data_IF_962615177144
#
_entry.id   IF_962615177144
#
_cell.length_a   1.000
_cell.length_b   1.000
_cell.length_c   1.000
_cell.angle_alpha   90.00
_cell.angle_beta   90.00
_cell.angle_gamma   90.00
#
_symmetry.space_group_name_H-M   'P 1'
#
loop_
_entity.id
_entity.type
_entity.pdbx_description
1 polymer ?
#
# COMPACT_ATOMS: atom_id res chain seq x y z
N UNK A 1 -10.53 12.20 18.90
CA UNK A 1 -10.75 11.97 17.20
C UNK A 1 -9.74 12.57 16.62
N UNK A 2 -8.38 11.74 16.56
CA UNK A 2 -7.33 12.53 15.45
C UNK A 2 -7.72 11.27 14.13
N UNK A 3 -8.78 12.59 13.44
CA UNK A 3 -8.77 11.90 11.78
C UNK A 3 -6.95 11.64 11.58
N UNK A 4 -6.93 10.27 10.88
CA UNK A 4 -5.50 9.98 10.32
C UNK A 4 -5.35 11.05 9.17
N UNK A 5 -4.64 12.16 9.53
CA UNK A 5 -4.52 13.66 8.90
C UNK A 5 -3.76 13.17 7.62
N UNK A 6 -4.20 12.77 6.35
CA UNK A 6 -3.48 12.58 5.29
C UNK A 6 -1.72 13.47 5.60
N UNK A 7 -0.84 12.76 4.91
CA UNK A 7 0.52 13.56 5.54
C UNK A 7 0.43 14.73 4.81
N UNK A 8 0.97 15.68 5.49
CA UNK A 8 1.07 17.48 4.70
C UNK A 8 1.93 16.75 3.36
N UNK A 9 1.49 17.90 2.05
CA UNK A 9 2.22 17.69 0.78
C UNK A 9 1.34 16.81 -0.06
N UNK A 10 0.44 15.94 0.41
CA UNK A 10 -0.36 15.18 -0.65
C UNK A 10 -0.33 13.92 -1.53
N UNK A 11 -0.47 13.85 -2.69
CA UNK A 11 0.16 13.03 -3.46
C UNK A 11 0.98 12.65 -3.55
N UNK A 12 2.14 13.84 -3.46
CA UNK A 12 3.66 13.54 -3.85
C UNK A 12 4.08 12.83 -2.91
N UNK A 13 3.70 12.52 -1.59
CA UNK A 13 4.75 11.49 -0.82
C UNK A 13 4.62 10.13 -1.30
N UNK A 14 3.71 10.04 -2.60
CA UNK A 14 3.96 8.60 -2.37
C UNK A 14 4.71 8.51 -3.65
N UNK A 15 4.99 9.53 -4.83
CA UNK A 15 5.43 10.13 -6.01
C UNK A 15 6.70 9.37 -5.79
N UNK A 16 7.27 9.10 -7.27
CA UNK A 16 8.46 7.57 -7.51
C UNK A 16 9.57 9.23 -7.49
N UNK A 17 9.47 10.72 -8.07
CA UNK A 17 10.16 11.52 -7.99
C UNK A 17 10.51 11.51 -9.41
N UNK A 18 12.07 11.40 -9.42
CA UNK A 18 12.83 11.25 -10.56
C UNK A 18 12.99 9.76 -11.17
N UNK A 19 13.00 9.00 -10.26
CA UNK A 19 12.85 7.35 -10.45
C UNK A 19 12.23 7.08 -11.68
N UNK A 20 11.84 5.59 -11.92
CA UNK A 20 10.95 5.39 -12.95
C UNK A 20 9.33 4.76 -12.38
N UNK A 21 8.62 5.31 -13.22
CA UNK A 21 7.14 4.92 -12.30
C UNK A 21 7.11 3.76 -11.47
N UNK A 22 7.89 2.73 -12.02
CA UNK A 22 7.65 1.64 -10.73
C UNK A 22 7.81 1.35 -9.87
N UNK A 23 8.61 2.42 -9.46
CA UNK A 23 9.15 2.87 -8.11
C UNK A 23 8.10 3.89 -6.87
N UNK A 24 6.85 4.02 -7.59
CA UNK A 24 5.62 4.43 -7.08
C UNK A 24 5.28 4.14 -6.08
N UNK A 25 4.99 4.50 -4.87
CA UNK A 25 4.72 4.03 -3.69
C UNK A 25 3.24 4.01 -3.78
N UNK A 26 2.65 2.80 -2.84
CA UNK A 26 1.19 2.72 -2.93
C UNK A 26 0.76 2.57 -1.24
N UNK A 27 -0.14 3.88 -1.50
CA UNK A 27 -0.88 4.20 0.25
C UNK A 27 -1.60 2.49 0.56
N UNK A 28 -1.55 1.98 1.67
CA UNK A 28 -2.47 1.52 2.49
C UNK A 28 -3.68 2.46 2.98
N UNK A 29 -4.87 1.73 3.21
CA UNK A 29 -5.67 2.12 3.99
C UNK A 29 -5.68 1.72 5.50
N UNK A 30 -5.69 2.65 6.20
CA UNK A 30 -5.41 1.90 7.81
C UNK A 30 -7.10 1.60 8.16
N UNK A 31 -8.32 1.68 6.93
CA UNK A 31 -9.88 1.25 7.61
C UNK A 31 -10.33 0.22 6.80
N UNK A 32 -10.77 -0.88 6.85
CA UNK A 32 -11.82 -1.37 5.87
C UNK A 32 -10.59 -2.03 4.80
N UNK A 33 -10.58 -2.22 3.38
CA UNK A 33 -10.10 -2.84 2.66
C UNK A 33 -8.75 -1.69 2.31
N UNK A 34 -7.47 -2.58 2.80
CA UNK A 34 -5.98 -1.92 2.88
C UNK A 34 -5.70 -1.29 1.50
N UNK A 35 -6.24 -2.52 0.56
CA UNK A 35 -6.12 -2.39 -1.21
C UNK A 35 -7.53 -1.91 -1.89
N UNK A 36 -8.05 -1.00 -2.61
CA UNK A 36 -9.08 -0.53 -2.99
C UNK A 36 -9.51 -1.77 -3.95
N UNK A 37 -10.62 -2.37 -4.45
CA UNK A 37 -10.75 -3.44 -5.48
C UNK A 37 -10.02 -4.85 -5.43
N UNK A 38 -9.27 -4.98 -4.36
CA UNK A 38 -8.36 -5.98 -4.01
C UNK A 38 -9.14 -7.51 -3.91
N UNK A 39 -10.83 -7.76 -3.55
CA UNK A 39 -11.57 -8.50 -3.82
C UNK A 39 -12.29 -8.67 -4.98
N UNK A 40 -11.95 -10.10 -5.47
CA UNK A 40 -12.69 -10.49 -7.12
C UNK A 40 -14.45 -10.19 -6.87
N UNK A 41 -14.88 -9.68 -7.28
CA UNK A 41 -16.29 -9.79 -7.54
C UNK A 41 -17.10 -11.49 -7.56
N UNK A 42 -17.46 -12.36 -6.87
CA UNK A 42 -18.40 -13.51 -6.65
C UNK A 42 -18.74 -13.87 -7.82
N UNK A 43 -19.65 -13.10 -8.91
CA UNK A 43 -19.81 -13.85 -9.96
C UNK A 43 -19.28 -13.99 -11.05
N UNK A 44 -18.07 -13.38 -10.94
CA UNK A 44 -17.05 -13.96 -11.91
C UNK A 44 -16.41 -15.32 -11.90
N UNK A 45 -16.78 -16.38 -12.68
CA UNK A 45 -15.52 -17.55 -12.82
C UNK A 45 -14.47 -17.22 -13.21
N UNK A 46 -13.62 -17.68 -12.35
CA UNK A 46 -12.04 -17.28 -12.55
C UNK A 46 -11.53 -17.93 -14.10
N UNK A 47 -11.96 -19.06 -14.87
CA UNK A 47 -11.46 -18.90 -16.19
C UNK A 47 -11.96 -18.04 -17.11
N UNK A 48 -12.94 -17.15 -16.36
CA UNK A 48 -13.80 -16.24 -17.47
C UNK A 48 -12.57 -15.26 -17.33
N UNK A 49 -11.94 -14.58 -16.20
CA UNK A 49 -11.26 -13.85 -15.49
C UNK A 49 -10.09 -14.11 -16.42
N UNK A 50 -9.34 -15.41 -16.36
CA UNK A 50 -7.89 -16.17 -16.92
C UNK A 50 -8.18 -15.10 -18.41
N UNK A 51 -9.62 -15.65 -19.41
CA UNK A 51 -9.62 -15.61 -20.77
C UNK A 51 -9.06 -14.02 -21.05
N UNK A 52 -10.17 -13.44 -19.91
CA UNK A 52 -10.15 -11.73 -20.07
C UNK A 52 -8.50 -11.19 -19.96
N UNK A 53 -8.14 -11.53 -18.85
CA UNK A 53 -6.47 -11.34 -18.95
C UNK A 53 -5.72 -11.36 -20.13
N UNK A 54 -5.83 -12.61 -20.39
CA UNK A 54 -4.93 -13.48 -21.70
C UNK A 54 -5.39 -12.31 -23.04
N UNK A 55 -6.98 -12.45 -23.38
CA UNK A 55 -6.83 -11.04 -24.62
C UNK A 55 -6.35 -9.54 -24.06
N UNK A 56 -6.41 -8.80 -23.13
CA UNK A 56 -6.23 -7.83 -22.48
C UNK A 56 -4.38 -8.44 -22.78
N UNK A 57 -3.39 -9.04 -22.36
CA UNK A 57 -2.23 -8.88 -22.43
C UNK A 57 -1.62 -8.83 -24.15
N UNK A 58 -2.35 -9.73 -25.01
CA UNK A 58 -2.23 -9.42 -25.76
C UNK A 58 -2.57 -8.50 -26.77
N UNK A 59 -3.48 -7.52 -26.43
CA UNK A 59 -3.84 -6.19 -27.15
C UNK A 59 -2.85 -5.55 -26.75
N UNK A 60 -1.93 -5.45 -25.52
CA UNK A 60 -1.27 -4.62 -24.81
C UNK A 60 0.00 -4.86 -25.84
N UNK A 61 0.64 -6.21 -26.40
CA UNK A 61 1.63 -6.41 -27.36
C UNK A 61 1.73 -6.02 -28.00
N UNK A 62 -0.10 -6.06 -29.10
CA UNK A 62 0.30 -5.45 -29.97
C UNK A 62 0.28 -4.00 -30.01
N UNK A 63 -0.35 -3.33 -29.37
CA UNK A 63 0.01 -1.88 -29.02
C UNK A 63 1.11 -1.37 -28.92
N UNK A 64 1.79 -1.75 -27.78
CA UNK A 64 3.74 -2.27 -27.32
C UNK A 64 4.29 -1.79 -29.06
N UNK A 65 3.96 -2.57 -30.43
CA UNK A 65 4.45 -2.71 -31.04
C UNK A 65 4.53 -1.58 -31.79
N UNK A 66 3.50 -0.75 -31.83
CA UNK A 66 3.38 0.34 -32.24
C UNK A 66 3.86 1.83 -31.32
N UNK A 67 4.03 1.76 -30.36
CA UNK A 67 4.84 2.76 -29.58
C UNK A 67 6.19 2.53 -29.70
N UNK A 68 6.60 3.94 -29.45
CA UNK A 68 8.16 4.59 -29.49
C UNK A 68 8.78 3.54 -28.68
N UNK A 69 10.28 3.35 -28.54
CA UNK A 69 10.75 2.73 -27.70
C UNK A 69 11.15 3.61 -26.25
N UNK A 70 10.84 4.78 -26.51
CA UNK A 70 10.90 6.04 -25.21
C UNK A 70 9.82 5.67 -24.61
N UNK A 71 8.49 5.28 -25.08
CA UNK A 71 7.27 5.37 -24.84
C UNK A 71 6.95 4.56 -23.32
N UNK A 72 7.74 4.44 -22.29
CA UNK A 72 7.47 3.12 -20.95
C UNK A 72 5.80 3.53 -20.27
N UNK A 73 5.16 4.30 -20.39
CA UNK A 73 4.02 4.42 -20.04
C UNK A 73 2.74 3.10 -20.13
N UNK A 74 2.66 2.51 -21.13
CA UNK A 74 2.24 1.07 -21.22
C UNK A 74 2.92 0.23 -20.13
N UNK A 75 3.94 0.18 -20.41
CA UNK A 75 5.20 -1.12 -19.26
C UNK A 75 4.68 -0.80 -18.12
N UNK A 76 4.66 0.35 -17.95
CA UNK A 76 4.51 0.34 -16.27
C UNK A 76 3.46 0.45 -15.92
N UNK A 77 2.48 0.66 -16.56
CA UNK A 77 0.48 0.36 -16.53
C UNK A 77 0.57 -1.05 -16.29
N UNK A 78 0.91 -1.98 -17.35
CA UNK A 78 0.94 -3.23 -17.17
C UNK A 78 1.21 -3.74 -16.00
N UNK A 79 2.80 -3.22 -16.24
CA UNK A 79 3.43 -3.71 -14.40
C UNK A 79 2.61 -3.38 -13.29
N UNK A 80 2.34 -2.51 -13.21
CA UNK A 80 1.63 -1.97 -11.89
C UNK A 80 0.09 -2.89 -11.84
N UNK A 81 -0.38 -3.22 -12.61
CA UNK A 81 -1.56 -4.00 -12.70
C UNK A 81 -1.43 -5.41 -12.19
N UNK A 82 -0.43 -6.22 -13.48
CA UNK A 82 0.38 -7.27 -12.39
C UNK A 82 0.10 -7.71 -10.80
N UNK A 83 1.05 -6.40 -10.62
CA UNK A 83 1.86 -6.48 -9.47
C UNK A 83 0.60 -6.32 -8.57
N UNK A 84 -0.69 -5.39 -8.71
CA UNK A 84 -1.68 -5.65 -8.09
C UNK A 84 -2.25 -6.52 -7.82
N UNK A 85 -2.41 -8.03 -9.29
CA UNK A 85 -3.23 -8.80 -9.21
C UNK A 85 -2.12 -9.70 -8.08
N UNK A 86 -1.30 -10.00 -8.38
CA UNK A 86 -0.04 -10.64 -7.44
C UNK A 86 -0.60 -10.51 -6.10
N UNK A 87 -0.38 -9.06 -5.43
CA UNK A 87 -0.71 -8.33 -4.17
C UNK A 87 -1.95 -8.99 -3.78
N UNK A 88 -3.26 -9.43 -4.60
CA UNK A 88 -4.56 -10.12 -3.98
C UNK A 88 -4.09 -10.98 -3.51
N UNK A 89 -3.19 -12.58 -3.74
CA UNK A 89 -3.08 -13.59 -3.25
C UNK A 89 -1.88 -13.89 -1.97
N UNK A 90 -0.74 -12.33 -1.91
CA UNK A 90 -0.02 -12.83 -1.11
C UNK A 90 -0.14 -11.49 0.20
N UNK A 91 -0.56 -10.16 -0.33
CA UNK A 91 -1.17 -9.43 0.89
C UNK A 91 -2.38 -9.72 2.21
N UNK A 92 -3.32 -10.40 1.99
CA UNK A 92 -4.47 -10.53 3.21
C UNK A 92 -3.85 -11.14 4.11
N UNK A 93 -3.01 -11.69 4.42
CA UNK A 93 -2.62 -12.21 5.39
C UNK A 93 -1.51 -11.43 5.99
N UNK A 94 -0.66 -10.65 5.34
CA UNK A 94 0.00 -9.76 5.24
C UNK A 94 -0.83 -8.49 6.41
N UNK A 95 -1.37 -8.02 5.64
CA UNK A 95 -2.22 -6.52 6.86
C UNK A 95 -3.16 -7.36 7.66
N UNK A 96 -3.61 -8.20 7.53
CA UNK A 96 -4.18 -8.83 9.04
C UNK A 96 -2.99 -9.32 10.02
N UNK A 97 -3.53 -7.70 11.08
CA UNK A 97 -2.85 -7.40 12.32
C UNK A 97 -3.06 -8.02 13.56
N UNK A 98 -4.74 -8.69 13.35
CA UNK A 98 -5.81 -9.37 14.38
C UNK A 98 -5.01 -10.60 14.88
N UNK A 99 -4.17 -11.06 13.78
CA UNK A 99 -3.16 -12.04 14.12
C UNK A 99 -2.29 -12.32 15.34
N UNK A 100 -2.12 -11.27 15.57
CA UNK A 100 -0.82 -10.67 16.63
C UNK A 100 -1.21 -11.50 17.88
N UNK A 101 -0.20 -11.76 18.80
CA UNK A 101 -0.26 -12.08 19.86
C UNK A 101 -0.89 -10.79 20.63
N UNK A 102 -1.65 -11.05 21.80
CA UNK A 102 -2.15 -10.16 22.53
C UNK A 102 -0.71 -9.50 23.42
N UNK A 103 0.20 -9.57 23.72
CA UNK A 103 1.52 -9.24 24.12
C UNK A 103 2.26 -8.35 23.27
N UNK A 104 2.07 -8.86 22.52
CA UNK A 104 2.73 -7.90 20.79
C UNK A 104 1.71 -6.99 20.57
N UNK A 105 0.36 -6.66 20.76
CA UNK A 105 -0.70 -6.00 20.47
C UNK A 105 -0.14 -4.74 21.46
N UNK A 106 -0.36 -5.19 22.95
CA UNK A 106 -0.09 -4.38 24.19
C UNK A 106 1.95 -3.59 23.48
N UNK A 107 2.21 -3.93 23.56
CA UNK A 107 3.46 -3.96 23.26
C UNK A 107 3.18 -2.79 22.68
N UNK A 108 2.91 -2.57 21.14
CA UNK A 108 2.76 -1.57 20.22
C UNK A 108 2.04 -0.79 20.71
N UNK A 109 1.04 -0.36 21.67
CA UNK A 109 0.03 0.14 22.39
C UNK A 109 -1.50 0.73 21.71
N UNK A 110 -1.65 -0.70 20.72
CA UNK A 110 -2.97 -1.28 20.50
C UNK A 110 -4.09 -1.30 21.53
N UNK A 111 -5.28 -1.17 20.93
CA UNK A 111 -6.90 -0.73 21.92
C UNK A 111 -6.04 0.51 23.28
N UNK A 112 -4.97 1.13 22.88
CA UNK A 112 -5.08 2.27 23.61
C UNK A 112 -5.62 3.67 23.00
N UNK A 113 -6.30 4.72 23.50
CA UNK A 113 -6.60 5.74 22.53
C UNK A 113 -5.65 6.78 21.75
N UNK A 114 -4.67 7.06 22.87
CA UNK A 114 -3.75 7.80 22.36
C UNK A 114 -2.62 7.15 21.52
N UNK A 115 -2.63 5.82 21.64
CA UNK A 115 -1.38 5.02 20.52
C UNK A 115 -2.19 4.10 19.47
N UNK A 116 -3.64 3.92 19.51
CA UNK A 116 -3.70 2.72 18.54
C UNK A 116 -3.54 2.59 17.48
N UNK A 117 -3.68 3.73 16.55
CA UNK A 117 -3.50 3.85 15.32
C UNK A 117 -2.20 3.73 14.75
N UNK A 118 -1.35 4.58 15.91
CA UNK A 118 0.13 4.94 15.33
C UNK A 118 0.84 3.13 15.46
N UNK A 119 0.17 2.57 16.83
CA UNK A 119 0.96 1.26 16.98
C UNK A 119 0.40 0.16 16.00
N UNK A 120 -1.09 0.45 15.41
CA UNK A 120 -1.09 -0.72 14.53
C UNK A 120 -0.55 -0.24 12.67
N UNK A 121 -0.12 1.10 12.61
CA UNK A 121 0.39 1.45 11.68
C UNK A 121 2.31 1.08 11.59
N UNK A 122 2.91 0.64 12.89
CA UNK A 122 4.21 0.45 13.40
C UNK A 122 4.10 -1.30 13.11
N UNK A 123 3.22 -1.84 13.23
CA UNK A 123 2.65 -3.40 13.59
C UNK A 123 2.68 -3.64 11.81
N UNK A 124 1.86 -2.87 11.38
CA UNK A 124 1.77 -3.45 9.56
C UNK A 124 3.24 -3.27 8.75
N UNK A 125 3.82 -2.13 9.09
CA UNK A 125 5.31 -1.83 8.81
C UNK A 125 6.21 -2.77 9.27
N UNK A 126 6.36 -3.65 10.51
CA UNK A 126 7.06 -4.50 11.08
C UNK A 126 6.58 -5.73 9.66
N UNK A 127 5.68 -6.52 9.47
CA UNK A 127 5.10 -7.48 8.86
C UNK A 127 5.54 -6.85 7.25
N UNK A 128 5.13 -5.88 6.91
CA UNK A 128 5.49 -5.62 5.63
C UNK A 128 7.29 -6.05 5.41
N UNK A 129 8.11 -5.64 6.21
CA UNK A 129 9.73 -5.83 6.15
C UNK A 129 9.83 -7.09 6.35
N UNK A 130 8.76 -8.25 7.24
CA UNK A 130 9.37 -9.23 7.52
C UNK A 130 9.13 -10.10 6.44
N UNK A 131 7.91 -9.81 5.63
CA UNK A 131 7.62 -10.20 4.09
C UNK A 131 8.39 -9.34 3.12
N UNK A 132 9.46 -9.26 3.34
CA UNK A 132 10.69 -8.67 2.37
C UNK A 132 10.42 -7.24 2.00
N UNK A 133 9.19 -6.73 1.90
CA UNK A 133 9.51 -4.96 1.92
C UNK A 133 10.35 -4.13 2.00
N UNK A 134 11.28 -4.03 1.13
CA UNK A 134 12.48 -2.87 1.27
C UNK A 134 12.43 -1.32 1.73
N UNK A 135 10.98 -0.77 1.48
CA UNK A 135 10.69 0.72 1.91
C UNK A 135 9.65 0.63 2.29
N UNK A 136 9.36 1.15 3.65
CA UNK A 136 7.83 1.29 4.44
C UNK A 136 7.90 2.86 4.91
N UNK A 137 6.89 3.45 4.71
CA UNK A 137 7.10 5.01 5.18
C UNK A 137 5.66 4.48 5.97
N UNK A 138 5.97 5.20 6.70
CA UNK A 138 4.56 5.34 8.40
C UNK A 138 4.67 6.97 8.70
N UNK A 139 2.91 7.03 8.84
CA UNK A 139 2.98 8.63 9.18
C UNK A 139 2.06 8.96 10.84
N UNK A 140 3.05 9.80 11.70
CA UNK A 140 2.59 10.37 13.02
C UNK A 140 1.91 11.69 12.26
N UNK A 141 1.05 12.14 12.25
CA UNK A 141 0.37 13.22 11.83
C UNK A 141 0.91 14.50 12.74
N UNK A 142 0.71 15.40 12.01
CA UNK A 142 1.99 17.01 11.95
C UNK A 142 2.77 17.89 11.03
N UNK A 143 3.31 18.41 11.66
CA UNK A 143 4.35 19.31 10.65
C UNK A 143 5.90 18.57 11.31
N UNK A 144 6.69 18.45 10.49
CA UNK A 144 8.28 17.96 11.09
C UNK A 144 8.14 18.72 12.06
N UNK A 145 8.95 18.53 13.69
CA UNK A 145 8.86 18.98 14.60
C UNK A 145 10.71 19.03 15.16
N UNK A 146 10.87 20.34 14.98
CA UNK A 146 12.59 20.55 15.47
C UNK A 146 12.69 20.88 16.91
N UNK A 147 11.76 21.27 17.29
CA UNK A 147 12.08 21.44 19.28
C UNK A 147 10.96 21.08 19.54
N UNK A 148 10.79 21.06 21.12
CA UNK A 148 9.96 21.21 22.01
C UNK A 148 9.41 19.46 22.06
N UNK A 149 9.98 18.65 20.82
CA UNK A 149 9.45 17.13 21.16
C UNK A 149 8.68 16.58 21.79
N UNK A 150 9.14 16.54 23.10
CA UNK A 150 7.85 15.61 24.47
C UNK A 150 7.00 16.53 24.26
N UNK A 151 6.77 17.57 24.56
CA UNK A 151 5.81 18.70 24.79
C UNK A 151 4.73 18.95 23.25
N UNK A 152 5.30 18.72 22.09
CA UNK A 152 4.57 18.50 21.29
C UNK A 152 4.11 17.35 20.28
N UNK A 153 4.00 15.72 21.42
CA UNK A 153 3.88 15.06 21.20
C UNK A 153 3.82 13.59 22.54
N UNK A 154 3.56 14.64 23.43
CA UNK A 154 2.74 13.79 24.75
C UNK A 154 1.70 14.91 25.33
N UNK A 155 0.96 13.82 25.14
CA UNK A 155 -0.96 13.80 25.31
C UNK A 155 -0.90 14.77 26.85
#
# INVERSE_FOLDING_TARGET
MTELALPQGGSTNWSNGFLPPYYQGTRLRPEGSPLLDLKTPGHRMPAQQQRMIEELTKLNQRHLETLSAEDERLQARIANYELAFRMQTEIPDVIDCDTESEQTLKMYGVDEPDTDAFGRQCLLARRLVENGVRFVQIFSGGWDSHDYLKQGHTS
#
